data_IF_274448495326
#
_entry.id   IF_274448495326
#
_cell.length_a   1.000
_cell.length_b   1.000
_cell.length_c   1.000
_cell.angle_alpha   90.00
_cell.angle_beta   90.00
_cell.angle_gamma   90.00
#
_symmetry.space_group_name_H-M   'P 1'
#
loop_
_entity.id
_entity.type
_entity.pdbx_description
1 polymer ?
#
# COMPACT_ATOMS: atom_id res chain seq x y z
N UNK A 1 -13.18 11.19 -5.32
CA UNK A 1 -14.23 9.89 -5.40
C UNK A 1 -14.13 10.17 -7.13
N UNK A 2 -13.98 8.59 -7.48
CA UNK A 2 -14.22 8.83 -8.81
C UNK A 2 -15.51 9.00 -9.45
N UNK A 3 -15.57 9.60 -11.02
CA UNK A 3 -16.82 10.06 -11.16
C UNK A 3 -17.06 8.59 -12.28
N UNK A 4 -18.76 8.45 -12.59
CA UNK A 4 -19.08 7.30 -13.64
C UNK A 4 -19.64 8.47 -14.82
N UNK A 5 -19.08 8.28 -15.83
CA UNK A 5 -20.11 9.16 -16.79
C UNK A 5 -21.06 7.75 -16.89
N UNK A 6 -22.82 8.69 -17.48
CA UNK A 6 -23.46 8.18 -17.28
C UNK A 6 -24.17 8.33 -18.92
N UNK A 7 -23.84 7.04 -19.46
CA UNK A 7 -24.15 7.24 -20.93
C UNK A 7 -25.00 6.60 -21.29
N UNK A 8 -25.80 5.91 -21.87
CA UNK A 8 -27.17 5.41 -22.28
C UNK A 8 -27.33 4.08 -22.03
N UNK A 9 -25.89 3.15 -22.11
CA UNK A 9 -25.71 1.94 -21.82
C UNK A 9 -26.17 1.86 -19.98
N UNK A 10 -25.35 2.95 -19.09
CA UNK A 10 -25.66 2.83 -17.88
C UNK A 10 -26.87 3.22 -17.60
N UNK A 11 -27.22 4.27 -18.17
CA UNK A 11 -28.85 5.17 -17.80
C UNK A 11 -29.78 3.35 -18.39
N UNK A 12 -30.00 3.21 -19.46
CA UNK A 12 -30.75 1.60 -19.80
C UNK A 12 -30.82 0.89 -18.32
N UNK A 13 -29.45 0.10 -18.27
CA UNK A 13 -29.08 -0.72 -17.05
C UNK A 13 -29.86 -0.48 -16.02
N UNK A 14 -29.73 0.66 -15.12
CA UNK A 14 -30.50 1.33 -14.42
C UNK A 14 -31.86 1.35 -14.51
N UNK A 15 -32.08 2.12 -15.24
CA UNK A 15 -33.95 2.01 -16.02
C UNK A 15 -34.57 0.46 -16.01
N UNK A 16 -33.49 -0.50 -16.51
CA UNK A 16 -34.08 -1.45 -17.13
C UNK A 16 -34.26 -2.78 -15.55
N UNK A 17 -33.16 -2.65 -14.72
CA UNK A 17 -32.53 -3.23 -13.43
C UNK A 17 -33.80 -3.04 -12.59
N UNK A 18 -33.72 -1.76 -12.44
CA UNK A 18 -34.91 -1.12 -11.48
C UNK A 18 -36.76 -1.46 -12.01
N UNK A 19 -37.02 -1.23 -13.26
CA UNK A 19 -38.17 -1.47 -13.49
C UNK A 19 -38.51 -3.16 -13.47
N UNK A 20 -37.38 -3.78 -13.97
CA UNK A 20 -37.71 -5.67 -13.55
C UNK A 20 -37.77 -5.86 -11.97
N UNK A 21 -37.44 -5.16 -11.08
CA UNK A 21 -37.63 -5.47 -9.50
C UNK A 21 -39.17 -4.53 -9.45
N UNK A 22 -39.73 -3.77 -9.95
CA UNK A 22 -40.81 -2.95 -9.68
C UNK A 22 -40.31 -1.84 -8.24
N UNK A 23 -39.29 -1.20 -8.49
CA UNK A 23 -38.75 -0.77 -7.56
C UNK A 23 -39.39 1.25 -8.09
N UNK A 24 -40.29 2.09 -7.04
CA UNK A 24 -39.81 3.05 -7.55
C UNK A 24 -38.97 3.96 -7.75
N UNK A 25 -38.96 5.17 -8.44
CA UNK A 25 -37.20 6.11 -8.67
C UNK A 25 -37.38 6.82 -7.54
N UNK A 26 -38.59 7.66 -6.70
CA UNK A 26 -39.03 8.15 -5.60
C UNK A 26 -38.34 7.92 -4.52
N UNK A 27 -38.63 6.62 -4.15
CA UNK A 27 -38.30 5.82 -3.14
C UNK A 27 -36.67 5.57 -3.42
N UNK A 28 -36.36 5.24 -4.47
CA UNK A 28 -34.74 4.71 -4.43
C UNK A 28 -33.82 6.24 -4.51
N UNK A 29 -34.60 7.11 -4.97
CA UNK A 29 -33.64 8.60 -5.30
C UNK A 29 -33.71 9.20 -3.32
N UNK A 30 -34.88 8.82 -2.34
CA UNK A 30 -34.99 8.96 -1.03
C UNK A 30 -33.47 8.09 -0.55
N UNK A 31 -33.93 6.52 -0.82
CA UNK A 31 -33.12 5.93 -0.14
C UNK A 31 -30.91 5.72 -0.32
N UNK A 32 -31.25 7.01 -1.15
CA UNK A 32 -29.40 7.54 -1.74
C UNK A 32 -29.43 8.64 -1.01
N UNK A 33 -29.88 9.73 -0.22
CA UNK A 33 -30.23 10.55 0.21
C UNK A 33 -30.15 11.42 -1.02
N UNK A 34 -31.11 11.49 -2.20
CA UNK A 34 -30.88 12.46 -3.22
C UNK A 34 -32.49 13.01 -3.37
N UNK A 35 -32.55 14.25 -4.07
CA UNK A 35 -33.59 14.24 -4.14
C UNK A 35 -34.68 13.64 -4.97
N UNK A 36 -36.19 13.55 -5.10
CA UNK A 36 -37.21 12.42 -5.44
C UNK A 36 -37.01 12.59 -6.82
N UNK A 37 -36.35 13.61 -7.70
CA UNK A 37 -36.48 13.24 -9.05
C UNK A 37 -35.17 13.26 -9.76
N UNK A 38 -34.39 12.57 -9.09
CA UNK A 38 -32.80 12.48 -9.04
C UNK A 38 -32.80 11.23 -10.01
N UNK A 39 -32.97 9.82 -9.79
CA UNK A 39 -33.01 8.81 -10.57
C UNK A 39 -34.28 8.72 -12.11
N UNK A 40 -35.35 9.89 -11.93
CA UNK A 40 -35.59 10.24 -13.13
C UNK A 40 -34.92 11.56 -13.92
N UNK A 41 -34.05 12.10 -13.68
CA UNK A 41 -32.88 12.50 -14.06
C UNK A 41 -31.76 12.05 -14.60
N UNK A 42 -31.56 11.03 -13.81
CA UNK A 42 -30.50 9.79 -14.46
C UNK A 42 -30.93 9.40 -15.64
N UNK A 43 -31.99 8.40 -15.39
CA UNK A 43 -32.85 7.98 -16.71
C UNK A 43 -33.44 8.36 -18.12
N UNK A 44 -33.58 10.13 -17.98
CA UNK A 44 -33.87 10.74 -18.92
C UNK A 44 -32.65 11.79 -19.74
N UNK A 45 -31.19 10.85 -18.55
CA UNK A 45 -30.48 12.00 -19.53
C UNK A 45 -30.00 13.16 -19.15
N UNK A 46 -30.51 13.75 -18.21
CA UNK A 46 -30.25 15.11 -17.27
C UNK A 46 -28.83 15.18 -16.82
N UNK A 47 -28.90 13.92 -16.19
CA UNK A 47 -27.29 13.75 -15.19
C UNK A 47 -26.64 13.12 -16.29
N UNK A 48 -25.06 13.65 -16.95
CA UNK A 48 -23.85 13.31 -17.29
C UNK A 48 -23.19 13.05 -16.72
N UNK A 49 -23.09 12.89 -15.30
CA UNK A 49 -22.40 12.46 -14.56
C UNK A 49 -22.54 11.82 -13.43
N UNK A 50 -22.07 11.07 -12.19
CA UNK A 50 -22.35 10.55 -10.96
C UNK A 50 -21.06 10.13 -10.23
N UNK A 51 -21.40 10.34 -8.62
CA UNK A 51 -20.02 9.76 -8.11
C UNK A 51 -20.32 8.58 -8.49
N UNK A 52 -19.06 7.62 -7.98
CA UNK A 52 -19.17 6.29 -8.40
C UNK A 52 -19.98 5.65 -6.82
N UNK A 53 -19.63 6.30 -5.35
CA UNK A 53 -20.62 5.72 -4.67
C UNK A 53 -21.83 5.75 -4.86
N UNK A 54 -22.77 6.61 -6.02
CA UNK A 54 -23.87 7.12 -5.78
C UNK A 54 -24.35 5.45 -6.28
N UNK A 55 -23.89 5.71 -7.49
CA UNK A 55 -23.91 4.30 -8.77
C UNK A 55 -23.86 3.02 -7.69
N UNK A 56 -22.72 2.72 -6.90
CA UNK A 56 -22.77 2.14 -5.70
C UNK A 56 -24.44 1.81 -4.92
N UNK A 57 -24.64 3.02 -4.25
CA UNK A 57 -25.88 2.94 -3.42
C UNK A 57 -27.27 2.49 -4.66
N UNK A 58 -26.93 3.12 -5.71
CA UNK A 58 -28.32 2.85 -6.48
C UNK A 58 -28.41 1.63 -6.75
N UNK A 59 -27.23 0.66 -7.02
CA UNK A 59 -27.41 -1.27 -7.76
C UNK A 59 -27.14 -1.99 -6.48
N UNK A 60 -27.04 -1.46 -5.19
CA UNK A 60 -26.77 -2.27 -3.73
C UNK A 60 -28.72 -1.95 -3.40
N UNK A 61 -29.05 -1.35 -3.92
CA UNK A 61 -30.49 -0.97 -3.50
C UNK A 61 -31.65 -1.86 -4.52
N UNK A 62 -31.15 -1.86 -6.17
CA UNK A 62 -31.81 -2.50 -6.99
C UNK A 62 -31.29 -4.00 -7.25
N UNK A 63 -30.16 -4.08 -7.15
CA UNK A 63 -29.86 -6.04 -6.99
C UNK A 63 -29.48 -6.12 -5.61
N UNK A 64 -29.83 -7.18 -5.23
CA UNK A 64 -29.65 -7.97 -3.82
C UNK A 64 -28.64 -8.95 -3.92
N UNK A 65 -27.12 -8.38 -4.14
CA UNK A 65 -26.08 -8.98 -4.28
C UNK A 65 -25.33 -8.66 -2.66
N UNK A 66 -24.48 -9.69 -2.32
CA UNK A 66 -23.15 -9.44 -1.66
C UNK A 66 -22.53 -7.99 -1.69
N UNK A 67 -21.74 -7.54 -1.13
CA UNK A 67 -21.14 -6.07 -1.65
C UNK A 67 -19.92 -6.36 -2.71
N UNK A 68 -19.29 -7.77 -2.23
CA UNK A 68 -18.08 -8.24 -3.07
C UNK A 68 -18.61 -8.24 -4.78
N UNK A 69 -19.31 -9.11 -4.94
CA UNK A 69 -20.34 -9.43 -6.04
C UNK A 69 -20.87 -8.22 -6.82
N UNK A 70 -21.14 -7.50 -6.02
CA UNK A 70 -22.22 -6.41 -6.85
C UNK A 70 -20.82 -5.30 -7.07
N UNK A 71 -19.88 -5.53 -6.84
CA UNK A 71 -18.40 -4.33 -7.02
C UNK A 71 -18.06 -5.03 -8.25
N UNK A 72 -17.73 -6.35 -8.27
CA UNK A 72 -17.28 -6.84 -9.57
C UNK A 72 -18.64 -7.06 -10.34
N UNK A 73 -19.88 -6.96 -10.32
CA UNK A 73 -20.93 -6.69 -11.54
C UNK A 73 -20.38 -5.27 -12.09
N UNK A 74 -20.46 -4.26 -10.98
CA UNK A 74 -20.72 -3.08 -11.69
C UNK A 74 -19.31 -2.90 -12.34
N UNK A 75 -17.84 -3.51 -11.84
CA UNK A 75 -17.03 -2.89 -12.59
C UNK A 75 -16.83 -3.86 -14.02
N UNK A 76 -17.42 -5.23 -13.89
CA UNK A 76 -17.27 -5.83 -15.35
C UNK A 76 -17.92 -5.31 -16.26
N UNK A 77 -19.16 -4.28 -15.82
CA UNK A 77 -20.07 -3.91 -16.67
C UNK A 77 -19.75 -2.21 -17.07
N UNK A 78 -19.46 -1.90 -16.16
CA UNK A 78 -18.93 0.01 -16.13
C UNK A 78 -17.79 0.02 -16.23
N UNK A 79 -17.09 -0.40 -15.94
CA UNK A 79 -15.24 0.67 -15.46
C UNK A 79 -14.82 1.24 -16.70
N UNK A 80 -15.51 0.94 -18.31
CA UNK A 80 -14.83 2.00 -18.99
C UNK A 80 -15.56 3.21 -19.16
N UNK A 81 -16.39 3.42 -18.13
CA UNK A 81 -17.52 4.90 -17.61
C UNK A 81 -16.64 5.24 -16.50
N UNK A 82 -15.72 4.77 -15.69
CA UNK A 82 -15.38 5.60 -14.89
C UNK A 82 -14.30 6.60 -14.86
N UNK A 83 -14.18 7.85 -14.71
CA UNK A 83 -13.13 8.45 -14.95
C UNK A 83 -12.72 9.31 -13.31
N UNK A 84 -11.11 8.81 -12.95
CA UNK A 84 -10.72 9.15 -12.01
C UNK A 84 -10.66 10.71 -12.19
N UNK A 85 -11.25 11.42 -10.71
CA UNK A 85 -10.61 12.41 -10.45
C UNK A 85 -8.75 12.94 -10.49
N UNK A 86 -8.75 14.11 -10.35
CA UNK A 86 -7.06 14.50 -10.22
C UNK A 86 -6.37 13.92 -8.95
N UNK A 87 -7.27 14.82 -8.10
CA UNK A 87 -7.55 14.12 -6.61
C UNK A 87 -6.99 11.99 -6.27
N UNK A 88 -8.22 11.57 -7.11
CA UNK A 88 -8.03 10.45 -6.87
C UNK A 88 -6.50 9.57 -7.69
N UNK A 89 -6.59 10.40 -9.38
CA UNK A 89 -5.13 10.20 -9.87
C UNK A 89 -3.83 10.09 -8.69
N UNK A 90 -3.50 11.26 -8.62
CA UNK A 90 -2.55 11.81 -7.29
C UNK A 90 -2.49 10.96 -5.86
N UNK A 91 -3.59 10.66 -5.62
CA UNK A 91 -3.90 9.66 -4.32
C UNK A 91 -3.33 8.45 -4.85
N UNK A 92 -3.48 7.44 -6.19
CA UNK A 92 -2.87 6.59 -6.40
C UNK A 92 -1.16 6.57 -7.22
N UNK A 93 -1.29 7.39 -7.83
CA UNK A 93 0.32 8.18 -8.09
C UNK A 93 1.45 7.79 -6.75
N UNK A 94 0.48 8.69 -5.57
CA UNK A 94 1.66 8.25 -4.27
C UNK A 94 1.34 7.06 -3.70
N UNK A 95 0.38 6.07 -4.09
CA UNK A 95 0.50 4.99 -3.57
C UNK A 95 1.37 3.86 -4.30
N UNK A 96 1.23 4.10 -5.41
CA UNK A 96 2.44 2.89 -6.04
C UNK A 96 3.58 3.75 -6.30
N UNK A 97 3.99 5.30 -5.67
CA UNK A 97 5.41 5.53 -5.46
C UNK A 97 5.46 4.63 -4.17
N UNK A 98 4.47 4.70 -3.11
CA UNK A 98 5.04 3.89 -2.24
C UNK A 98 4.94 2.31 -2.07
N UNK A 99 5.12 2.06 -2.75
CA UNK A 99 4.85 -0.04 -3.39
C UNK A 99 6.11 0.03 -3.96
N UNK A 100 6.19 0.50 -5.50
CA UNK A 100 7.37 0.45 -6.08
C UNK A 100 8.46 1.19 -5.71
N UNK A 101 8.74 2.69 -5.37
CA UNK A 101 10.02 3.16 -5.01
C UNK A 101 10.43 3.33 -3.30
N UNK A 102 9.28 3.46 -2.51
CA UNK A 102 10.07 3.80 -0.97
C UNK A 102 9.75 2.28 0.00
N UNK A 103 8.54 1.72 -0.61
CA UNK A 103 8.52 0.60 0.20
C UNK A 103 9.63 -1.07 0.29
N UNK A 104 10.43 -1.09 1.43
CA UNK A 104 11.21 -1.67 1.48
C UNK A 104 10.91 -2.91 1.81
N UNK A 105 11.37 -3.90 1.37
CA UNK A 105 11.22 -5.95 1.31
C UNK A 105 12.71 -6.48 2.07
N UNK A 106 12.56 -7.51 2.87
CA UNK A 106 13.83 -8.10 3.34
C UNK A 106 14.62 -8.59 2.74
N UNK A 107 15.37 -8.91 2.08
CA UNK A 107 16.71 -9.86 1.20
C UNK A 107 16.69 -11.61 1.74
N UNK A 108 15.88 -12.11 1.58
CA UNK A 108 16.03 -13.59 2.65
C UNK A 108 17.44 -13.60 1.76
N UNK A 109 17.87 -14.96 2.57
CA UNK A 109 18.66 -16.11 2.01
C UNK A 109 18.17 -16.92 0.68
N UNK A 110 16.89 -17.40 0.64
CA UNK A 110 15.90 -17.65 -0.63
C UNK A 110 16.58 -16.92 -1.25
N UNK A 111 16.00 -15.28 -1.55
CA UNK A 111 16.73 -14.72 -2.96
C UNK A 111 18.00 -14.53 -2.91
N UNK A 112 19.32 -14.41 -2.14
CA UNK A 112 20.28 -14.45 -2.53
C UNK A 112 20.73 -15.63 -2.99
N UNK A 113 20.36 -16.79 -2.46
CA UNK A 113 20.80 -17.93 -3.19
C UNK A 113 19.74 -18.16 -4.54
N UNK A 114 18.74 -18.12 -5.30
CA UNK A 114 18.40 -17.87 -6.07
C UNK A 114 19.18 -16.70 -7.16
N UNK A 115 19.38 -15.72 -7.03
CA UNK A 115 20.01 -14.93 -7.55
C UNK A 115 21.76 -15.35 -8.01
N UNK A 116 22.77 -15.66 -7.13
CA UNK A 116 23.52 -16.49 -7.27
C UNK A 116 23.36 -17.42 -8.20
N UNK A 117 22.47 -18.81 -7.88
CA UNK A 117 22.31 -19.70 -8.97
C UNK A 117 22.21 -19.28 -10.65
N UNK A 118 21.26 -18.13 -11.00
CA UNK A 118 21.38 -17.11 -11.95
C UNK A 118 22.49 -16.71 -12.31
N UNK A 119 23.22 -15.82 -11.71
CA UNK A 119 24.16 -15.70 -12.14
C UNK A 119 25.19 -16.96 -12.11
N UNK A 120 25.32 -17.41 -11.82
CA UNK A 120 26.12 -18.62 -12.45
C UNK A 120 25.63 -19.82 -13.31
N UNK A 121 24.35 -19.84 -13.63
CA UNK A 121 24.00 -20.76 -14.69
C UNK A 121 24.04 -19.85 -16.21
N UNK A 122 24.33 -18.45 -15.96
CA UNK A 122 24.31 -17.43 -17.19
C UNK A 122 25.73 -17.40 -17.11
N UNK A 123 26.45 -17.83 -16.27
CA UNK A 123 28.05 -17.38 -16.35
C UNK A 123 28.46 -15.96 -16.43
N UNK A 124 27.69 -15.32 -15.97
CA UNK A 124 28.30 -13.21 -15.61
C UNK A 124 28.31 -13.25 -14.34
N UNK A 125 29.39 -12.77 -14.21
CA UNK A 125 29.23 -11.86 -12.79
C UNK A 125 28.37 -10.83 -12.09
N UNK A 126 28.33 -10.35 -10.74
CA UNK A 126 27.34 -9.45 -10.23
C UNK A 126 27.58 -7.88 -11.08
N UNK A 127 29.13 -7.62 -11.40
CA UNK A 127 29.30 -6.49 -12.30
C UNK A 127 28.78 -6.78 -13.58
N UNK A 128 28.90 -7.44 -14.35
CA UNK A 128 27.90 -7.44 -15.67
C UNK A 128 26.77 -7.46 -15.46
N UNK A 129 25.98 -8.05 -14.43
CA UNK A 129 24.39 -7.89 -14.21
C UNK A 129 23.94 -6.30 -14.00
N UNK A 130 24.81 -5.71 -13.63
CA UNK A 130 24.16 -3.88 -13.28
C UNK A 130 24.88 -3.35 -14.57
N UNK A 131 25.87 -3.85 -15.35
CA UNK A 131 26.15 -3.39 -16.29
C UNK A 131 24.51 -3.23 -17.70
N UNK A 132 24.32 -4.91 -17.34
CA UNK A 132 23.30 -4.99 -18.11
C UNK A 132 21.85 -4.01 -18.15
N UNK A 133 21.42 -4.11 -16.72
CA UNK A 133 20.53 -2.63 -16.11
C UNK A 133 20.51 -1.65 -16.54
N UNK A 134 21.83 -1.20 -16.32
CA UNK A 134 22.21 0.35 -16.42
C UNK A 134 22.16 0.57 -17.94
N UNK A 135 22.19 -0.13 -18.64
CA UNK A 135 21.97 0.17 -20.32
C UNK A 135 20.61 0.42 -20.07
N UNK A 136 19.71 0.20 -19.98
CA UNK A 136 18.29 0.61 -19.90
C UNK A 136 17.24 0.51 -21.58
N UNK A 137 17.82 -0.88 -22.11
CA UNK A 137 17.48 -0.83 -23.30
C UNK A 137 16.06 -0.86 -24.21
N UNK A 138 15.35 -1.32 -22.89
CA UNK A 138 13.99 -1.15 -23.32
C UNK A 138 13.30 -0.13 -22.83
N UNK A 139 14.04 1.27 -22.60
CA UNK A 139 13.66 2.52 -22.64
C UNK A 139 13.57 3.22 -23.97
N UNK A 140 11.92 4.20 -24.37
CA UNK A 140 12.62 4.84 -25.40
C UNK A 140 13.21 5.93 -25.42
N UNK A 141 13.90 6.32 -25.85
CA UNK A 141 14.42 7.50 -25.61
C UNK A 141 13.99 8.63 -25.46
N UNK A 142 13.03 8.88 -26.23
CA UNK A 142 11.48 10.07 -25.79
C UNK A 142 11.37 10.12 -24.60
N UNK A 143 11.37 8.50 -23.49
CA UNK A 143 10.91 8.88 -22.23
C UNK A 143 12.50 8.93 -21.37
N UNK A 144 13.39 8.15 -21.71
CA UNK A 144 14.72 7.90 -20.97
C UNK A 144 15.20 9.72 -20.65
N UNK A 145 15.39 10.50 -21.22
CA UNK A 145 15.26 12.32 -21.40
C UNK A 145 14.65 12.55 -20.24
N UNK A 146 13.64 12.42 -19.79
CA UNK A 146 12.63 12.81 -19.17
C UNK A 146 12.58 11.84 -17.51
N UNK A 147 13.48 11.11 -17.46
CA UNK A 147 13.80 10.11 -16.28
C UNK A 147 14.48 10.52 -15.44
N UNK A 148 14.24 10.72 -14.10
CA UNK A 148 15.52 10.59 -13.23
C UNK A 148 16.19 9.40 -12.81
N UNK A 149 17.31 9.51 -12.68
CA UNK A 149 18.22 8.03 -12.33
C UNK A 149 17.40 7.76 -11.24
N UNK A 150 17.21 6.30 -11.04
CA UNK A 150 16.61 5.48 -9.90
C UNK A 150 15.26 6.18 -9.43
N UNK A 151 14.42 6.66 -9.99
CA UNK A 151 13.80 7.12 -9.47
C UNK A 151 11.99 6.32 -9.94
N UNK A 152 11.24 6.13 -9.78
CA UNK A 152 10.13 5.64 -10.42
C UNK A 152 9.52 6.77 -11.16
N UNK A 153 9.02 6.37 -12.26
CA UNK A 153 7.84 7.80 -12.82
C UNK A 153 6.61 6.82 -13.29
N UNK A 154 5.64 7.41 -12.26
CA UNK A 154 4.21 6.78 -12.40
C UNK A 154 3.23 8.12 -12.97
N UNK A 155 2.64 7.17 -13.93
CA UNK A 155 1.65 7.98 -14.49
C UNK A 155 0.08 7.29 -15.00
N UNK A 156 -0.66 7.86 -14.28
CA UNK A 156 -2.35 7.62 -14.31
C UNK A 156 -3.22 8.63 -15.50
N UNK A 157 -3.89 8.17 -16.22
CA UNK A 157 -4.66 8.77 -17.05
C UNK A 157 -6.08 8.93 -16.23
N UNK A 158 -6.70 9.49 -16.86
CA UNK A 158 -8.33 9.64 -16.29
C UNK A 158 -8.98 8.09 -16.22
N UNK A 159 -8.36 7.20 -17.67
CA UNK A 159 -9.52 6.09 -17.25
C UNK A 159 -8.69 5.09 -16.87
N UNK A 160 -7.53 5.59 -15.97
CA UNK A 160 -6.95 4.26 -14.76
C UNK A 160 -6.22 3.53 -15.15
N UNK A 161 -5.39 3.99 -16.46
CA UNK A 161 -4.64 2.88 -16.88
C UNK A 161 -3.08 3.42 -16.08
N UNK A 162 -2.10 2.88 -15.94
CA UNK A 162 -1.12 3.19 -15.08
C UNK A 162 0.17 2.70 -15.92
N UNK A 163 0.83 3.87 -16.34
CA UNK A 163 2.18 3.35 -17.17
C UNK A 163 3.43 3.62 -15.65
N UNK A 164 4.35 2.81 -15.70
CA UNK A 164 5.59 2.98 -14.57
C UNK A 164 6.67 2.83 -15.79
N UNK A 165 7.83 3.48 -15.30
CA UNK A 165 9.26 3.76 -16.07
C UNK A 165 10.28 4.11 -14.91
N UNK A 166 11.29 3.53 -14.89
CA UNK A 166 12.16 3.51 -14.21
C UNK A 166 13.72 3.55 -14.98
N UNK A 167 14.42 4.84 -15.07
CA UNK A 167 15.26 4.70 -15.69
C UNK A 167 16.93 4.38 -14.79
N UNK A 168 17.23 2.83 -14.45
CA UNK A 168 18.10 2.51 -13.60
C UNK A 168 19.77 3.48 -13.86
N UNK A 169 20.61 3.42 -12.78
CA UNK A 169 22.13 3.62 -12.96
C UNK A 169 22.05 3.62 -11.17
N UNK A 170 22.65 2.17 -11.22
CA UNK A 170 22.73 1.38 -9.90
C UNK A 170 24.30 1.46 -10.09
N UNK A 171 25.04 1.41 -8.89
CA UNK A 171 26.47 1.83 -8.55
C UNK A 171 27.06 -0.23 -8.84
N UNK A 172 28.02 0.04 -9.29
CA UNK A 172 28.79 -1.27 -10.28
C UNK A 172 28.68 -2.40 -9.06
N UNK A 173 28.53 -2.16 -7.63
CA UNK A 173 28.77 -3.17 -6.64
C UNK A 173 27.84 -3.66 -5.95
N UNK A 174 26.61 -3.12 -7.02
CA UNK A 174 25.17 -3.04 -6.09
C UNK A 174 24.67 -4.82 -5.84
N UNK A 175 24.80 -5.11 -7.32
CA UNK A 175 24.64 -6.23 -6.54
C UNK A 175 25.28 -7.50 -6.04
N UNK A 176 26.54 -6.83 -5.87
CA UNK A 176 27.48 -7.28 -4.93
C UNK A 176 27.49 -7.62 -3.31
N UNK A 177 26.96 -6.50 -3.55
CA UNK A 177 26.98 -5.93 -2.04
C UNK A 177 25.33 -6.55 -1.30
N UNK A 178 24.09 -6.76 -2.72
CA UNK A 178 22.91 -7.75 -1.93
C UNK A 178 23.23 -9.00 -1.64
N UNK A 179 24.36 -9.98 -2.55
CA UNK A 179 24.89 -10.76 -2.33
C UNK A 179 25.51 -11.33 -1.03
N UNK A 180 26.45 -10.03 -0.83
CA UNK A 180 27.18 -10.23 0.22
C UNK A 180 26.45 -9.66 1.60
N UNK A 181 25.32 -9.51 1.77
CA UNK A 181 24.37 -9.28 2.81
C UNK A 181 24.52 -7.85 3.33
N UNK A 182 25.24 -6.69 2.55
CA UNK A 182 25.79 -5.34 2.79
C UNK A 182 24.35 -4.65 2.32
N UNK A 183 23.81 -4.98 1.39
CA UNK A 183 22.22 -4.21 1.64
C UNK A 183 21.25 -5.87 1.96
N UNK A 184 20.62 -5.26 2.89
CA UNK A 184 19.92 -6.04 3.74
C UNK A 184 18.28 -6.05 3.07
N UNK A 185 17.68 -4.73 2.73
CA UNK A 185 16.57 -4.67 2.36
C UNK A 185 16.79 -4.09 1.14
N UNK A 186 15.29 -3.77 0.23
CA UNK A 186 15.21 -3.90 -1.32
C UNK A 186 13.80 -3.12 -1.69
N UNK A 187 13.41 -1.85 -2.37
CA UNK A 187 12.30 -1.78 -3.25
C UNK A 187 12.13 -3.16 -4.19
N UNK A 188 10.37 -2.59 -4.48
CA UNK A 188 9.92 -3.42 -5.57
C UNK A 188 10.70 -3.79 -6.76
N UNK A 189 10.78 -2.14 -7.22
CA UNK A 189 10.95 -1.80 -8.39
C UNK A 189 12.60 -2.48 -8.93
N UNK A 190 13.33 -2.18 -7.97
CA UNK A 190 14.87 -2.57 -8.44
C UNK A 190 14.93 -3.83 -7.82
N UNK A 191 14.00 -4.53 -7.09
CA UNK A 191 14.28 -5.85 -7.53
C UNK A 191 13.71 -6.88 -8.57
N UNK A 192 12.74 -6.30 -9.53
CA UNK A 192 12.53 -6.23 -10.78
C UNK A 192 12.78 -6.29 -11.71
N UNK A 193 13.72 -5.41 -11.38
CA UNK A 193 14.37 -4.80 -12.75
C UNK A 193 15.94 -5.88 -13.11
N UNK A 194 16.23 -6.13 -11.46
CA UNK A 194 17.35 -7.19 -11.19
C UNK A 194 16.79 -8.83 -12.13
N UNK A 195 15.54 -8.96 -11.50
CA UNK A 195 14.75 -10.20 -12.34
C UNK A 195 14.58 -10.16 -13.38
N UNK A 196 14.16 -9.23 -14.05
CA UNK A 196 13.48 -9.00 -15.57
C UNK A 196 14.87 -8.94 -16.68
N UNK A 197 15.91 -8.54 -15.81
CA UNK A 197 17.04 -8.43 -17.07
C UNK A 197 17.89 -9.74 -17.21
N UNK A 198 17.79 -10.50 -14.95
CA UNK A 198 18.06 -12.30 -15.40
C UNK A 198 17.56 -12.77 -16.59
N UNK A 199 16.19 -12.68 -16.39
CA UNK A 199 15.29 -13.02 -17.64
C UNK A 199 15.39 -12.77 -19.15
N UNK A 200 15.75 -11.37 -19.34
CA UNK A 200 16.14 -11.26 -20.95
C UNK A 200 17.48 -11.67 -21.00
N UNK A 201 18.71 -12.18 -20.07
CA UNK A 201 19.69 -12.60 -20.38
C UNK A 201 19.68 -14.00 -20.44
N UNK A 202 18.80 -14.94 -20.29
CA UNK A 202 18.06 -15.99 -20.21
C UNK A 202 17.93 -16.40 -21.69
N UNK A 203 17.27 -15.14 -22.71
CA UNK A 203 16.83 -15.23 -23.85
C UNK A 203 14.90 -14.87 -23.96
N UNK A 204 14.60 -14.55 -22.66
CA UNK A 204 13.15 -14.00 -22.75
C UNK A 204 12.87 -12.78 -23.42
N UNK A 205 11.95 -12.37 -24.31
CA UNK A 205 11.24 -11.23 -24.68
C UNK A 205 11.02 -10.42 -23.48
N UNK A 206 10.92 -9.16 -23.79
CA UNK A 206 10.68 -8.23 -22.58
C UNK A 206 9.08 -8.57 -22.38
N UNK A 207 7.84 -8.61 -22.61
CA UNK A 207 6.81 -9.58 -22.14
C UNK A 207 7.12 -10.35 -21.43
N UNK A 208 7.53 -11.55 -21.99
CA UNK A 208 7.69 -12.81 -20.73
C UNK A 208 8.65 -12.76 -20.01
N UNK A 209 9.99 -11.65 -19.88
CA UNK A 209 10.29 -11.37 -19.13
C UNK A 209 9.90 -10.83 -17.79
N UNK A 210 9.43 -9.74 -17.94
CA UNK A 210 8.27 -9.05 -17.08
C UNK A 210 7.19 -9.82 -16.29
N UNK A 211 6.57 -10.82 -16.88
CA UNK A 211 5.11 -11.57 -16.83
C UNK A 211 6.07 -12.55 -15.29
N UNK A 212 7.33 -13.03 -15.82
CA UNK A 212 8.22 -13.70 -14.72
C UNK A 212 8.79 -13.75 -13.85
N UNK A 213 9.08 -12.25 -13.89
CA UNK A 213 9.60 -11.34 -13.00
C UNK A 213 8.64 -10.67 -11.98
N UNK A 214 7.62 -10.38 -12.51
CA UNK A 214 5.99 -10.92 -11.30
C UNK A 214 5.89 -11.59 -10.78
N UNK A 215 6.00 -12.63 -11.52
CA UNK A 215 5.52 -14.25 -10.90
C UNK A 215 6.31 -14.40 -9.76
N UNK A 216 7.48 -14.12 -9.68
CA UNK A 216 8.62 -14.49 -8.70
C UNK A 216 9.00 -14.05 -7.81
N UNK A 217 8.39 -12.32 -7.48
CA UNK A 217 8.95 -11.35 -7.12
C UNK A 217 7.15 -11.79 -5.75
N UNK A 218 6.37 -11.96 -6.62
CA UNK A 218 5.11 -12.56 -5.68
C UNK A 218 5.40 -14.23 -4.78
N UNK A 219 6.35 -15.37 -5.67
CA UNK A 219 6.66 -16.11 -4.81
C UNK A 219 7.47 -15.53 -3.32
N UNK A 220 8.49 -14.57 -3.73
CA UNK A 220 9.52 -14.00 -2.85
C UNK A 220 8.34 -13.31 -1.70
N UNK A 221 7.10 -13.09 -2.11
CA UNK A 221 5.88 -12.54 -1.50
C UNK A 221 6.19 -10.70 -1.00
N UNK A 222 7.10 -10.12 -2.27
CA UNK A 222 7.28 -8.41 -2.96
C UNK A 222 5.30 -8.25 -2.88
N UNK A 223 4.62 -8.42 -2.05
CA UNK A 223 3.12 -7.76 -2.10
C UNK A 223 2.71 -6.98 -2.22
N UNK A 224 1.83 -5.94 -3.01
CA UNK A 224 1.01 -4.73 -2.68
C UNK A 224 0.57 -4.87 -1.26
N UNK A 225 0.41 -3.82 -0.77
CA UNK A 225 -0.08 -3.37 0.38
C UNK A 225 -1.48 -3.82 0.71
N UNK A 226 -2.16 -4.28 -0.91
CA UNK A 226 -3.36 -4.58 -1.05
C UNK A 226 -3.53 -6.21 -1.08
N UNK A 227 -2.36 -6.63 -1.75
CA UNK A 227 -1.91 -8.04 -1.78
C UNK A 227 -1.78 -8.47 -0.34
N UNK A 228 -1.15 -7.82 0.46
CA UNK A 228 -0.69 -8.39 2.05
C UNK A 228 -1.77 -8.20 2.65
N UNK A 229 -2.86 -7.09 2.16
CA UNK A 229 -3.70 -7.23 3.88
C UNK A 229 -5.20 -7.72 3.09
N UNK A 230 -5.18 -8.29 2.09
CA UNK A 230 -6.31 -9.00 1.21
C UNK A 230 -5.29 -10.42 2.28
N UNK A 231 -4.67 -10.96 1.66
CA UNK A 231 -3.91 -12.20 2.66
C UNK A 231 -4.33 -12.51 3.69
N UNK A 232 -3.63 -11.28 5.11
CA UNK A 232 -3.88 -11.42 6.61
C UNK A 232 -5.16 -11.31 6.72
N UNK A 233 -6.29 -10.76 5.75
CA UNK A 233 -7.56 -10.91 6.16
C UNK A 233 -8.12 -12.26 5.66
N UNK A 234 -7.57 -12.86 4.84
CA UNK A 234 -8.14 -14.06 4.84
C UNK A 234 -7.72 -15.65 5.59
N UNK A 235 -6.76 -14.83 6.04
CA UNK A 235 -5.42 -16.37 6.94
C UNK A 235 -6.46 -15.88 8.69
N UNK A 236 -6.87 -14.53 8.71
CA UNK A 236 -7.66 -14.44 9.95
C UNK A 236 -9.25 -15.23 9.60
N UNK A 237 -10.02 -15.33 8.50
CA UNK A 237 -11.02 -15.96 8.81
C UNK A 237 -11.02 -17.37 8.53
N UNK A 238 -9.59 -18.22 8.16
CA UNK A 238 -9.67 -19.20 7.74
C UNK A 238 -8.83 -19.85 9.31
N UNK A 239 -8.13 -19.36 9.85
CA UNK A 239 -7.08 -19.68 11.27
C UNK A 239 -6.18 -20.31 10.41
N UNK A 240 -5.52 -19.50 9.50
CA UNK A 240 -4.28 -19.90 8.58
C UNK A 240 -2.67 -19.34 9.18
N UNK A 241 -1.99 -19.80 9.64
CA UNK A 241 -0.96 -19.30 10.20
C UNK A 241 -0.05 -17.92 9.02
N UNK A 242 -0.08 -17.18 9.34
CA UNK A 242 0.19 -15.90 8.70
C UNK A 242 1.70 -16.04 8.26
N UNK A 243 2.73 -16.65 8.75
CA UNK A 243 3.67 -17.15 8.74
C UNK A 243 3.92 -17.74 7.25
N UNK A 244 3.24 -18.39 7.31
CA UNK A 244 3.25 -18.96 5.70
C UNK A 244 2.86 -18.27 4.51
N UNK A 245 2.36 -17.33 4.95
CA UNK A 245 1.34 -16.77 3.76
C UNK A 245 2.17 -15.29 3.18
N UNK A 246 2.59 -14.61 4.43
CA UNK A 246 3.46 -13.49 4.42
C UNK A 246 4.86 -13.09 4.59
N UNK A 247 5.63 -11.87 4.55
CA UNK A 247 6.71 -12.25 5.39
C UNK A 247 7.02 -12.71 6.94
N UNK A 248 7.83 -12.80 6.62
CA UNK A 248 7.98 -13.09 8.53
C UNK A 248 7.98 -11.64 9.39
N UNK A 249 8.64 -10.45 8.50
CA UNK A 249 8.65 -9.58 9.24
C UNK A 249 7.25 -8.97 9.32
N UNK A 250 6.25 -9.05 8.01
CA UNK A 250 4.47 -8.47 8.13
C UNK A 250 4.14 -9.35 8.94
N UNK A 251 4.10 -10.48 9.59
CA UNK A 251 3.76 -11.41 9.98
C UNK A 251 3.74 -11.07 11.43
N UNK A 252 5.16 -11.22 11.76
CA UNK A 252 5.73 -10.75 13.77
C UNK A 252 4.62 -9.25 13.42
N UNK A 253 4.88 -8.15 12.76
CA UNK A 253 4.92 -7.29 13.41
C UNK A 253 3.11 -6.89 13.40
N UNK A 254 2.62 -7.93 12.35
CA UNK A 254 1.00 -7.93 12.68
C UNK A 254 0.71 -8.54 13.89
N UNK A 255 1.37 -9.16 14.68
CA UNK A 255 1.40 -10.22 15.86
C UNK A 255 1.11 -9.29 17.02
N UNK A 256 2.42 -8.02 16.94
CA UNK A 256 2.74 -6.71 18.12
C UNK A 256 1.69 -6.07 18.03
N UNK A 257 1.40 -5.55 16.77
CA UNK A 257 0.08 -4.70 16.67
C UNK A 257 -1.16 -5.04 17.12
N UNK A 258 -1.58 -6.81 16.89
CA UNK A 258 -2.78 -6.86 17.27
C UNK A 258 -2.75 -7.15 19.22
N UNK A 259 -1.34 -7.28 19.61
CA UNK A 259 -1.10 -7.76 21.32
C UNK A 259 -1.27 -6.37 21.50
N UNK A 260 -0.43 -5.20 21.20
CA UNK A 260 -0.63 -4.04 21.62
C UNK A 260 -1.64 -3.08 21.64
N UNK A 261 -2.59 -3.35 20.19
CA UNK A 261 -4.52 -2.85 20.37
C UNK A 261 -5.01 -3.81 21.41
N UNK A 262 -4.89 -5.11 21.82
CA UNK A 262 -5.40 -5.70 22.80
C UNK A 262 -5.55 -5.37 24.30
N UNK A 263 -4.14 -4.80 24.56
CA UNK A 263 -3.62 -3.82 25.48
C UNK A 263 -4.21 -2.93 25.59
N UNK A 264 -4.26 -1.68 24.97
CA UNK A 264 -5.07 -0.47 24.49
C UNK A 264 -6.35 -0.73 25.08
N UNK A 265 -6.86 -2.03 24.40
CA UNK A 265 -8.53 -2.00 24.67
C UNK A 265 -8.94 -2.71 26.08
N UNK A 266 -7.81 -3.33 26.85
CA UNK A 266 -8.43 -4.10 28.05
C UNK A 266 -7.76 -2.91 28.83
N UNK A 267 -7.22 -1.98 28.96
CA UNK A 267 -6.97 -0.59 29.43
C UNK A 267 -8.19 0.57 29.89
N UNK A 268 -8.92 0.56 28.58
CA UNK A 268 -10.20 1.13 28.47
C UNK A 268 -11.58 0.17 29.02
N UNK A 269 -11.33 -0.65 29.04
CA UNK A 269 -12.28 -1.78 29.49
C UNK A 269 -11.98 -1.92 30.90
N UNK A 270 -11.11 -1.53 31.37
CA UNK A 270 -10.73 -1.93 33.18
C UNK A 270 -10.60 -0.49 33.81
N UNK A 271 -10.18 0.78 33.07
CA UNK A 271 -10.29 2.44 33.11
C UNK A 271 -10.78 2.99 32.46
N UNK A 272 -12.25 3.23 31.91
CA UNK A 272 -12.16 4.37 30.97
C UNK A 272 -11.48 5.70 30.93
N UNK A 273 -11.49 6.09 31.94
CA UNK A 273 -10.82 7.88 32.38
C UNK A 273 -9.40 7.34 32.11
N UNK A 274 -9.04 6.59 32.73
CA UNK A 274 -7.55 6.25 32.47
C UNK A 274 -6.99 6.11 31.06
N UNK A 275 -7.43 4.95 30.56
CA UNK A 275 -7.12 4.44 29.24
C UNK A 275 -6.92 6.07 28.46
N UNK A 276 -8.52 6.35 28.28
CA UNK A 276 -8.63 7.79 27.84
C UNK A 276 -7.37 8.76 27.68
N UNK A 277 -6.38 9.19 29.28
CA UNK A 277 -5.59 9.72 29.45
C UNK A 277 -4.60 9.39 28.29
N UNK A 278 -4.09 7.82 29.19
CA UNK A 278 -2.82 7.54 27.93
C UNK A 278 -2.93 7.43 26.70
N UNK A 279 -4.14 6.73 25.88
CA UNK A 279 -4.49 6.81 24.73
C UNK A 279 -4.48 8.43 23.72
N UNK A 280 -4.82 9.01 24.90
CA UNK A 280 -4.89 10.24 24.08
C UNK A 280 -3.19 11.17 23.99
N UNK A 281 -2.65 11.31 25.01
CA UNK A 281 -1.19 11.33 25.07
C UNK A 281 -0.22 10.43 24.26
N UNK A 282 -0.37 9.17 24.00
CA UNK A 282 0.01 8.29 22.83
C UNK A 282 -0.05 9.18 21.70
N UNK A 283 -1.08 9.09 21.36
CA UNK A 283 -1.69 9.67 19.73
C UNK A 283 -1.20 11.03 19.65
N UNK A 284 -1.13 12.24 20.64
CA UNK A 284 -0.60 13.23 20.56
C UNK A 284 1.00 12.81 20.23
N UNK A 285 1.51 12.41 20.93
CA UNK A 285 3.30 12.47 20.55
C UNK A 285 3.49 11.17 19.44
N UNK A 286 2.81 10.54 18.70
CA UNK A 286 3.09 9.90 17.55
C UNK A 286 2.78 10.81 16.50
N UNK A 287 1.81 11.72 16.84
CA UNK A 287 1.78 13.20 15.42
C UNK A 287 1.91 13.88 15.87
N UNK A 288 2.75 14.45 16.45
CA UNK A 288 3.61 15.51 16.33
C UNK A 288 5.13 15.40 15.84
N UNK A 289 5.40 13.73 16.78
CA UNK A 289 7.33 13.77 16.32
C UNK A 289 7.54 12.01 16.40
N UNK A 290 7.03 11.54 14.67
CA UNK A 290 7.05 10.14 14.99
C UNK A 290 8.39 9.46 14.78
N UNK A 291 9.44 10.64 14.40
CA UNK A 291 10.78 9.67 14.52
C UNK A 291 11.36 9.77 15.96
N UNK A 292 11.09 10.83 16.93
CA UNK A 292 11.46 10.50 18.26
C UNK A 292 11.02 9.89 18.87
N UNK A 293 9.25 9.64 18.63
CA UNK A 293 8.49 8.70 19.70
C UNK A 293 8.92 7.22 18.82
N UNK A 294 9.37 7.29 17.68
CA UNK A 294 10.16 5.51 17.36
C UNK A 294 11.23 5.09 17.84
N UNK A 295 11.70 6.45 18.10
CA UNK A 295 13.30 6.09 18.99
C UNK A 295 12.62 5.82 20.32
N UNK A 296 11.85 6.44 21.17
CA UNK A 296 11.69 6.13 22.73
C UNK A 296 11.15 4.66 22.29
N UNK A 297 10.10 4.60 21.37
CA UNK A 297 9.46 3.04 21.92
C UNK A 297 10.38 1.99 21.08
N UNK A 298 11.08 2.36 20.55
CA UNK A 298 12.70 0.93 20.20
C UNK A 298 13.10 0.81 22.03
N UNK A 299 13.07 1.67 22.90
CA UNK A 299 13.58 1.12 23.97
C UNK A 299 13.24 -0.07 24.81
N UNK A 300 13.95 -1.02 25.09
CA UNK A 300 13.69 -2.08 25.88
C UNK A 300 13.52 -1.93 27.32
N UNK A 301 12.20 -1.65 28.05
CA UNK A 301 11.70 -1.38 29.18
C UNK A 301 11.74 -2.73 30.13
N UNK A 302 12.31 -4.16 29.37
CA UNK A 302 12.16 -5.24 29.71
C UNK A 302 12.75 -5.63 31.43
N UNK A 303 14.29 -4.95 31.00
CA UNK A 303 15.24 -4.98 32.35
C UNK A 303 14.59 -4.07 33.53
N UNK A 304 13.30 -3.39 33.21
CA UNK A 304 12.86 -2.98 34.55
C UNK A 304 11.44 -3.99 34.84
N UNK A 305 11.24 -5.13 34.70
CA UNK A 305 10.41 -5.77 35.10
C UNK A 305 10.23 -5.85 36.75
N UNK A 306 11.51 -6.61 37.24
CA UNK A 306 11.64 -7.20 38.13
C UNK A 306 11.90 -6.14 39.98
N UNK A 307 12.04 -4.78 39.29
CA UNK A 307 12.35 -3.52 40.38
C UNK A 307 11.07 -3.50 41.07
N UNK A 308 11.02 -2.56 42.21
CA UNK A 308 9.84 -2.23 43.01
C UNK A 308 8.87 -1.51 41.93
N UNK A 309 7.70 -1.32 43.02
CA UNK A 309 6.39 -0.32 42.40
C UNK A 309 7.04 0.96 42.68
N UNK A 310 7.72 1.25 44.00
CA UNK A 310 7.86 2.16 44.24
C UNK A 310 9.46 2.90 43.06
N UNK A 311 10.52 2.01 43.05
CA UNK A 311 11.37 2.49 41.77
C UNK A 311 10.77 2.82 40.21
N UNK A 312 9.98 1.66 40.07
CA UNK A 312 9.22 2.52 38.81
C UNK A 312 8.67 3.60 38.82
N UNK A 313 7.66 4.14 39.93
CA UNK A 313 7.40 5.74 39.75
C UNK A 313 8.67 6.62 39.89
N UNK A 314 9.96 6.34 40.53
CA UNK A 314 11.10 7.40 40.57
C UNK A 314 10.94 7.29 39.12
N UNK A 315 11.25 6.18 38.55
CA UNK A 315 11.91 6.34 36.86
C UNK A 315 11.18 6.98 35.93
N UNK A 316 9.60 6.65 36.36
CA UNK A 316 8.35 7.34 35.83
C UNK A 316 8.52 9.15 35.69
N UNK A 317 8.86 9.29 37.30
CA UNK A 317 9.03 11.26 37.48
C UNK A 317 10.51 11.49 36.49
N UNK A 318 11.60 10.88 36.80
CA UNK A 318 12.78 11.39 36.00
C UNK A 318 12.67 11.27 34.64
N UNK A 319 11.99 10.63 33.89
CA UNK A 319 11.49 10.30 32.74
C UNK A 319 10.84 11.82 32.74
N UNK A 320 9.98 12.38 33.27
CA UNK A 320 9.08 13.67 33.21
C UNK A 320 10.40 15.02 33.72
N UNK A 321 11.24 14.68 34.09
CA UNK A 321 11.67 15.97 34.77
C UNK A 321 13.16 16.08 33.19
N UNK A 322 13.27 14.50 32.76
CA UNK A 322 13.93 14.60 31.38
C UNK A 322 13.75 15.23 30.61
N UNK A 323 12.34 14.76 30.21
CA UNK A 323 11.33 15.66 28.79
C UNK A 323 11.23 17.07 29.50
N UNK A 324 11.06 17.86 30.80
CA UNK A 324 11.13 19.19 30.95
C UNK A 324 12.48 19.66 30.77
N UNK A 325 13.39 19.29 30.86
CA UNK A 325 14.77 19.51 30.46
C UNK A 325 15.06 19.79 29.43
N UNK A 326 14.93 18.73 27.99
CA UNK A 326 14.87 18.99 26.85
C UNK A 326 13.52 19.54 26.28
N UNK A 327 12.02 20.23 27.07
CA UNK A 327 11.63 21.18 26.76
C UNK A 327 12.39 22.50 26.38
N UNK A 328 13.42 22.93 27.39
CA UNK A 328 13.68 24.28 27.56
C UNK A 328 14.63 24.43 25.75
N UNK A 329 14.35 25.33 24.92
CA UNK A 329 15.22 25.71 23.94
C UNK A 329 16.51 26.18 24.78
N UNK A 330 17.51 25.43 23.87
CA UNK A 330 18.89 25.96 23.88
C UNK A 330 19.46 26.83 23.05
N UNK A 331 20.84 27.37 23.47
CA UNK A 331 21.37 28.24 22.50
C UNK A 331 21.24 27.38 21.01
N UNK A 332 21.62 26.22 20.81
CA UNK A 332 21.69 25.71 19.59
C UNK A 332 20.22 25.47 18.66
N UNK A 333 19.30 25.83 19.44
CA UNK A 333 17.68 25.62 18.73
C UNK A 333 17.61 27.08 17.82
N UNK A 334 18.41 27.89 18.65
CA UNK A 334 18.50 29.66 17.40
C UNK A 334 18.79 29.81 16.69
N UNK A 335 19.99 28.57 15.93
CA UNK A 335 20.70 28.69 15.23
C UNK A 335 20.32 28.10 13.58
N UNK A 336 18.85 27.05 13.63
CA UNK A 336 18.36 26.94 12.76
C UNK A 336 17.24 27.46 11.76
#
# INVERSE_FOLDING_TARGET
>A
MPVVHVDDTLRNAIKEERKKRGLRGDILAKDIHKSASYISQIENGTISTMDISILYAIFKRIIDLPEKDLSDYIFEKFDKNIKFTEKDIRKREWILNLEYQFRLFPISLEIINYLQTKLNNLNISPKDLVLRINQNEDLEESVLNKLKDNVVWVKMDEDGQTQTAIKFNLAEDYIDQILNKKIKTINKINMEGILYSIYKLEGMNPFDANIKADKKLLDFKFYTLEERNQKIKKAKNGNIDLSTIISEEDSECSKYIYDIAGDFSALRDINPVYGLAVLKAFYRSLNLNKNLMYGILKLDFSELKDISNERKKVFIDEVQKLIAKYKQPTEDDFIL
#
